data_IF_899723343383
#
_entry.id   IF_899723343383
#
_cell.length_a   1.000
_cell.length_b   1.000
_cell.length_c   1.000
_cell.angle_alpha   90.00
_cell.angle_beta   90.00
_cell.angle_gamma   90.00
#
_symmetry.space_group_name_H-M   'P 1'
#
loop_
_entity.id
_entity.type
_entity.pdbx_description
1 polymer ?
#
# COMPACT_ATOMS: atom_id res chain seq x y z
N UNK A 1 -3.45 3.94 -20.23
CA UNK A 1 -2.44 2.43 -19.29
C UNK A 1 -3.14 2.28 -18.04
N UNK A 2 -3.16 3.19 -16.87
CA UNK A 2 -3.22 3.08 -16.05
C UNK A 2 -4.69 2.39 -15.97
N UNK A 3 -5.72 2.17 -16.04
CA UNK A 3 -7.02 1.44 -16.24
C UNK A 3 -6.84 -0.07 -16.38
N UNK A 4 -6.17 -0.14 -17.42
CA UNK A 4 -5.42 -1.57 -18.47
C UNK A 4 -5.24 -2.01 -17.27
N UNK A 5 -3.70 -1.86 -16.47
CA UNK A 5 -3.17 -2.41 -15.66
C UNK A 5 -3.74 -2.54 -14.15
N UNK A 6 -4.49 -1.68 -13.95
CA UNK A 6 -5.50 -2.03 -13.01
C UNK A 6 -6.24 -2.80 -13.41
N UNK A 7 -7.13 -3.29 -14.18
CA UNK A 7 -8.13 -4.09 -14.43
C UNK A 7 -7.38 -5.40 -14.27
N UNK A 8 -5.82 -5.86 -14.89
CA UNK A 8 -5.59 -7.22 -14.77
C UNK A 8 -5.00 -7.25 -13.37
N UNK A 9 -4.71 -6.09 -12.37
CA UNK A 9 -4.33 -6.91 -11.07
C UNK A 9 -5.77 -7.06 -10.16
N UNK A 10 -6.95 -6.26 -10.77
CA UNK A 10 -8.11 -6.57 -9.61
C UNK A 10 -8.51 -8.03 -10.54
N UNK A 11 -8.41 -8.18 -11.93
CA UNK A 11 -9.08 -9.73 -12.17
C UNK A 11 -8.19 -10.69 -11.35
N UNK A 12 -6.48 -10.39 -10.92
CA UNK A 12 -6.07 -11.67 -10.22
C UNK A 12 -6.43 -11.63 -8.84
N UNK A 13 -7.41 -10.96 -8.41
CA UNK A 13 -7.72 -10.65 -6.94
C UNK A 13 -6.91 -9.95 -5.93
N UNK A 14 -6.18 -8.74 -7.03
CA UNK A 14 -5.87 -7.38 -5.61
C UNK A 14 -6.99 -6.26 -6.28
N UNK A 15 -7.39 -6.42 -4.77
CA UNK A 15 -8.64 -5.24 -4.78
C UNK A 15 -7.93 -4.06 -3.97
N UNK A 16 -6.49 -3.81 -3.33
CA UNK A 16 -5.77 -2.33 -2.58
C UNK A 16 -4.92 -1.81 -4.27
N UNK A 17 -5.19 -0.81 -4.82
CA UNK A 17 -4.44 -0.49 -5.62
C UNK A 17 -3.91 1.07 -5.74
N UNK A 18 -2.81 1.53 -5.44
CA UNK A 18 -2.44 2.76 -5.04
C UNK A 18 -1.30 3.75 -6.54
N UNK A 19 -1.68 4.59 -6.99
CA UNK A 19 -0.92 5.10 -7.83
C UNK A 19 0.21 5.71 -6.76
N UNK A 20 1.03 6.04 -7.37
CA UNK A 20 2.62 6.89 -6.57
C UNK A 20 2.58 8.04 -7.47
N UNK A 21 1.79 9.38 -6.39
CA UNK A 21 2.24 10.75 -6.80
C UNK A 21 3.94 11.21 -7.82
N UNK A 22 4.61 10.57 -7.87
CA UNK A 22 5.54 10.83 -8.50
C UNK A 22 5.53 10.13 -9.74
N UNK A 23 4.55 9.28 -10.06
CA UNK A 23 3.75 8.85 -11.60
C UNK A 23 3.67 10.31 -12.34
N UNK A 24 3.37 10.23 -13.75
CA UNK A 24 3.18 11.19 -14.51
C UNK A 24 1.61 11.43 -14.21
N UNK A 25 1.08 12.52 -14.35
CA UNK A 25 -0.26 12.97 -14.25
C UNK A 25 -1.33 11.70 -13.39
N UNK A 26 -0.87 11.42 -12.20
CA UNK A 26 -1.14 10.79 -10.79
C UNK A 26 -2.83 11.12 -10.51
N UNK A 27 -3.37 11.99 -10.75
CA UNK A 27 -4.46 12.42 -10.12
C UNK A 27 -5.56 12.09 -11.60
N UNK A 28 -5.31 12.50 -12.66
CA UNK A 28 -5.93 11.62 -13.78
C UNK A 28 -5.67 10.41 -13.79
N UNK A 29 -5.11 9.81 -13.50
CA UNK A 29 -4.75 8.23 -13.09
C UNK A 29 -5.65 7.53 -12.27
N UNK A 30 -5.65 8.29 -11.06
CA UNK A 30 -6.92 7.28 -9.82
C UNK A 30 -8.19 8.09 -10.23
N UNK A 31 -8.55 9.08 -10.81
CA UNK A 31 -9.44 9.60 -11.46
C UNK A 31 -10.40 8.34 -12.12
N UNK A 32 -9.32 7.94 -13.56
CA UNK A 32 -9.90 7.27 -13.84
C UNK A 32 -9.67 5.71 -13.91
N UNK A 33 -8.96 5.27 -12.74
CA UNK A 33 -9.04 4.44 -12.25
C UNK A 33 -10.59 3.86 -11.16
N UNK A 34 -11.06 4.98 -9.95
CA UNK A 34 -11.73 4.95 -9.82
C UNK A 34 -12.94 4.89 -10.22
N UNK A 35 -13.41 5.62 -11.59
CA UNK A 35 -14.65 5.71 -12.58
C UNK A 35 -14.63 4.01 -13.07
N UNK A 36 -13.51 3.32 -13.17
CA UNK A 36 -13.75 1.92 -14.17
C UNK A 36 -13.84 1.17 -12.98
N UNK A 37 -13.63 1.36 -11.78
CA UNK A 37 -13.42 0.20 -10.80
C UNK A 37 -13.74 0.70 -9.60
N UNK A 38 -14.01 2.13 -9.21
CA UNK A 38 -14.02 2.08 -7.70
C UNK A 38 -15.40 1.31 -6.78
N UNK A 39 -16.34 0.81 -7.32
CA UNK A 39 -17.30 -0.05 -6.58
C UNK A 39 -16.71 -1.53 -6.36
N UNK A 40 -15.46 -1.95 -7.01
CA UNK A 40 -14.48 -3.15 -7.06
C UNK A 40 -13.84 -3.11 -6.32
N UNK A 41 -13.03 -2.09 -6.18
CA UNK A 41 -11.56 -2.00 -5.87
C UNK A 41 -11.14 -0.67 -4.61
N UNK A 42 -10.20 -0.52 -3.79
CA UNK A 42 -9.39 0.45 -2.97
C UNK A 42 -8.73 0.86 -3.84
N UNK A 43 -9.57 2.27 -4.16
CA UNK A 43 -7.83 3.12 -4.94
C UNK A 43 -7.64 3.75 -4.27
N UNK A 44 -6.23 4.57 -4.24
CA UNK A 44 -6.06 6.03 -3.57
C UNK A 44 -4.60 6.19 -4.15
N UNK A 45 -3.72 6.82 -3.16
CA UNK A 45 -2.45 7.25 -4.18
C UNK A 45 -1.53 6.51 -3.09
N UNK A 46 0.00 6.59 -3.51
CA UNK A 46 1.34 6.22 -2.81
C UNK A 46 1.91 7.71 -2.73
N UNK A 47 2.90 7.74 -2.14
CA UNK A 47 3.74 9.08 -1.85
C UNK A 47 3.27 9.84 -1.82
N UNK A 48 2.57 9.78 -0.86
CA UNK A 48 1.72 11.05 -0.31
C UNK A 48 1.80 11.50 1.15
N UNK A 49 2.79 12.98 0.98
CA UNK A 49 3.61 13.59 1.53
C UNK A 49 3.11 14.82 2.44
N UNK A 50 2.05 15.54 1.69
CA UNK A 50 1.75 16.72 2.18
C UNK A 50 -0.13 16.58 2.44
N UNK A 51 -0.92 17.08 3.51
CA UNK A 51 -2.55 18.03 3.44
C UNK A 51 -3.25 18.11 2.16
N UNK A 52 -2.21 18.67 1.27
CA UNK A 52 -2.58 19.22 0.27
C UNK A 52 -2.47 18.46 -0.68
N UNK A 53 -1.63 17.74 -0.65
CA UNK A 53 -1.94 16.04 -1.67
C UNK A 53 -3.25 15.40 -1.02
N UNK A 54 -3.27 15.31 0.05
CA UNK A 54 -4.56 14.73 0.55
C UNK A 54 -5.60 14.55 0.16
N UNK A 55 -5.84 16.19 -0.01
CA UNK A 55 -7.17 16.60 -0.56
C UNK A 55 -7.38 16.50 -1.87
N UNK A 56 -6.20 16.26 -2.93
CA UNK A 56 -6.11 16.13 -4.54
C UNK A 56 -6.60 14.66 -4.34
N UNK A 57 -6.49 13.64 -3.59
CA UNK A 57 -6.13 12.26 -3.66
C UNK A 57 -7.83 12.56 -3.81
N UNK A 58 -8.48 12.98 -2.60
CA UNK A 58 -9.90 13.30 -2.42
C UNK A 58 -10.91 13.23 -3.43
N UNK A 59 -10.52 14.93 -4.20
CA UNK A 59 -10.54 15.39 -5.43
C UNK A 59 -10.95 14.25 -6.54
N UNK A 60 -9.61 13.53 -6.53
CA UNK A 60 -9.93 12.57 -7.49
C UNK A 60 -10.62 11.15 -7.49
N UNK A 61 -11.38 11.31 -6.17
CA UNK A 61 -12.31 10.12 -6.09
C UNK A 61 -11.67 8.91 -5.00
N UNK A 62 -10.29 9.14 -4.83
CA UNK A 62 -9.43 8.47 -3.96
C UNK A 62 -9.51 7.86 -2.60
N UNK A 63 -9.83 7.01 -2.24
CA UNK A 63 -10.28 6.22 -0.85
C UNK A 63 -9.23 5.76 -0.07
N UNK A 64 -7.58 5.33 -0.39
CA UNK A 64 -6.44 5.29 0.09
C UNK A 64 -5.40 6.12 0.12
N UNK A 65 -4.93 6.25 0.84
CA UNK A 65 -3.52 7.34 1.26
C UNK A 65 -2.30 6.58 1.46
N UNK A 66 -1.16 6.17 1.10
CA UNK A 66 -0.11 5.47 1.29
C UNK A 66 0.80 6.22 1.72
N UNK A 67 1.75 6.33 2.49
CA UNK A 67 3.17 7.39 2.75
C UNK A 67 4.00 6.75 2.74
N UNK A 68 5.31 7.05 2.70
CA UNK A 68 6.88 6.58 2.54
C UNK A 68 7.30 6.51 4.00
N UNK A 69 6.61 7.66 4.54
CA UNK A 69 7.13 8.28 6.01
C UNK A 69 5.81 8.15 6.71
N UNK A 70 5.72 8.44 8.54
CA UNK A 70 5.25 8.74 8.81
C UNK A 70 5.22 10.45 9.54
N UNK A 71 4.12 10.93 9.10
CA UNK A 71 3.65 12.31 9.59
C UNK A 71 2.51 12.22 9.85
N UNK A 72 2.50 12.80 11.25
CA UNK A 72 0.51 12.84 11.90
C UNK A 72 -0.21 14.02 11.14
N UNK A 73 0.29 15.07 10.22
CA UNK A 73 -0.53 15.74 10.07
C UNK A 73 -1.56 15.75 8.66
N UNK A 74 -0.52 14.38 7.87
CA UNK A 74 -0.55 13.35 7.03
C UNK A 74 -1.91 12.76 7.15
N UNK A 75 -1.51 11.63 8.50
CA UNK A 75 -2.27 10.96 8.69
C UNK A 75 -3.42 11.33 8.85
N UNK A 76 -3.43 12.28 10.01
CA UNK A 76 -4.76 13.10 10.39
C UNK A 76 -5.37 13.92 9.42
N UNK A 77 -5.33 14.42 8.20
CA UNK A 77 -5.62 14.79 7.33
C UNK A 77 -6.36 13.89 6.41
N UNK A 78 -5.82 12.86 6.23
CA UNK A 78 -6.32 11.39 5.35
C UNK A 78 -7.63 10.88 6.67
N UNK A 79 -7.76 10.73 7.50
CA UNK A 79 -8.59 10.25 8.14
C UNK A 79 -9.93 11.41 8.03
N UNK A 80 -9.45 12.70 8.54
CA UNK A 80 -10.60 13.46 8.53
C UNK A 80 -11.23 13.58 7.19
N UNK A 81 -10.25 13.43 6.13
CA UNK A 81 -11.32 13.17 4.86
C UNK A 81 -12.11 11.74 4.39
N UNK A 82 -12.24 10.62 5.57
CA UNK A 82 -12.69 9.74 5.53
C UNK A 82 -11.89 8.60 4.44
N UNK A 83 -10.68 9.04 4.20
CA UNK A 83 -9.85 7.96 3.67
C UNK A 83 -8.87 6.86 4.64
N UNK A 84 -8.88 5.69 4.10
CA UNK A 84 -7.66 5.18 4.84
C UNK A 84 -6.34 5.73 5.09
N UNK A 85 -5.84 5.40 5.72
CA UNK A 85 -4.26 6.00 5.78
C UNK A 85 -3.50 4.83 6.23
N UNK A 86 -2.44 4.77 5.53
CA UNK A 86 -1.58 3.36 5.48
C UNK A 86 0.25 4.13 5.40
N UNK A 87 0.82 4.68 6.61
CA UNK A 87 2.28 5.62 6.59
C UNK A 87 2.99 4.52 6.71
N UNK A 88 4.43 5.03 6.17
CA UNK A 88 5.34 4.04 6.43
C UNK A 88 5.99 4.14 7.44
N UNK A 89 6.81 3.19 8.44
CA UNK A 89 7.13 3.24 9.61
C UNK A 89 8.06 2.84 9.51
N UNK A 90 9.10 2.78 10.52
CA UNK A 90 10.50 1.68 10.38
C UNK A 90 11.02 1.88 11.87
N UNK A 91 10.63 2.69 12.58
CA UNK A 91 11.07 2.79 14.29
C UNK A 91 9.46 2.61 15.28
N UNK A 92 9.66 2.17 16.09
CA UNK A 92 8.69 1.98 17.45
C UNK A 92 8.21 2.98 17.40
N UNK A 93 8.92 4.07 17.70
CA UNK A 93 8.32 5.80 17.68
C UNK A 93 7.34 6.35 16.59
N UNK A 94 7.90 5.92 15.45
CA UNK A 94 7.16 6.24 14.40
C UNK A 94 5.42 5.32 13.99
N UNK A 95 5.67 4.10 14.46
CA UNK A 95 4.57 3.17 14.49
C UNK A 95 3.71 3.60 15.52
N UNK A 96 3.88 4.14 16.84
CA UNK A 96 2.88 4.70 18.04
C UNK A 96 2.50 5.77 17.66
N UNK A 97 3.14 6.56 17.35
CA UNK A 97 2.68 8.32 16.11
C UNK A 97 1.69 8.04 15.47
N UNK A 98 2.14 7.58 14.55
CA UNK A 98 1.30 7.08 13.06
C UNK A 98 0.08 6.48 13.88
N UNK A 99 -0.21 5.57 15.00
CA UNK A 99 -1.36 4.71 15.53
C UNK A 99 -2.13 6.00 16.26
N UNK A 100 -1.56 6.49 17.35
CA UNK A 100 -2.22 7.81 17.68
C UNK A 100 -2.85 9.26 17.01
N UNK A 101 -2.20 9.01 15.53
CA UNK A 101 -2.73 9.96 15.05
C UNK A 101 -3.95 9.53 14.20
N UNK A 102 -4.44 7.96 14.16
CA UNK A 102 -5.46 7.30 13.71
C UNK A 102 -4.96 6.41 12.28
N UNK A 103 -4.03 6.52 11.87
CA UNK A 103 -3.55 5.44 11.15
C UNK A 103 -4.47 3.94 10.83
N UNK A 104 -4.37 3.70 9.55
CA UNK A 104 -5.74 2.55 9.36
C UNK A 104 -4.60 1.72 10.00
N UNK A 105 -3.73 1.54 8.91
CA UNK A 105 -2.41 0.58 9.58
C UNK A 105 -0.94 0.33 9.19
N UNK A 106 -0.04 0.10 9.16
CA UNK A 106 1.30 0.28 9.23
C UNK A 106 1.92 -0.21 7.72
N UNK A 107 2.76 0.81 7.06
CA UNK A 107 3.36 0.24 6.26
C UNK A 107 5.15 -0.25 6.55
N UNK A 108 5.76 -1.47 7.01
CA UNK A 108 6.74 -1.38 6.92
C UNK A 108 7.66 -1.26 6.23
N UNK A 109 8.32 0.02 6.20
CA UNK A 109 9.51 0.25 5.07
C UNK A 109 10.34 1.30 5.53
N UNK A 110 11.71 1.23 4.83
CA UNK A 110 12.06 0.18 3.93
C UNK A 110 12.06 -1.40 4.57
N UNK A 111 11.41 -2.32 3.96
CA UNK A 111 11.19 -3.41 4.25
C UNK A 111 12.52 -4.62 4.53
N UNK A 112 12.67 -4.54 3.20
CA UNK A 112 14.01 -5.25 3.28
C UNK A 112 14.99 -4.84 4.03
N UNK A 113 15.37 -3.46 4.47
CA UNK A 113 16.14 -3.14 5.80
C UNK A 113 15.58 -4.02 6.95
N UNK A 114 14.58 -3.45 7.45
CA UNK A 114 13.84 -4.07 8.72
C UNK A 114 13.91 -5.70 8.58
N UNK A 115 13.31 -6.47 7.53
CA UNK A 115 13.46 -7.84 7.81
C UNK A 115 12.40 -8.45 8.11
N UNK A 116 12.19 -9.52 8.43
CA UNK A 116 10.95 -10.45 8.94
C UNK A 116 11.45 -10.20 10.73
N UNK A 117 12.71 -10.53 10.90
CA UNK A 117 13.15 -10.15 12.52
C UNK A 117 13.28 -8.72 13.05
N UNK A 118 13.07 -7.55 12.22
CA UNK A 118 12.31 -6.33 12.57
C UNK A 118 10.78 -6.58 12.84
N UNK A 119 10.36 -7.00 11.64
CA UNK A 119 8.75 -6.71 12.31
C UNK A 119 8.53 -7.71 13.64
N UNK A 120 9.18 -8.76 13.78
CA UNK A 120 8.73 -9.54 14.99
C UNK A 120 9.32 -8.91 16.21
N UNK A 121 10.15 -8.48 16.22
CA UNK A 121 10.77 -7.48 17.41
C UNK A 121 9.79 -5.95 17.95
N UNK A 122 9.24 -5.57 16.37
CA UNK A 122 8.05 -4.59 16.60
C UNK A 122 6.78 -5.03 17.29
N UNK A 123 6.32 -6.08 16.66
CA UNK A 123 5.18 -6.59 17.17
C UNK A 123 4.93 -6.66 18.82
N UNK A 124 6.12 -6.79 19.03
CA UNK A 124 6.22 -7.28 20.72
C UNK A 124 5.51 -5.68 21.20
N UNK A 125 5.22 -5.04 20.25
CA UNK A 125 4.92 -3.37 21.39
C UNK A 125 3.66 -2.71 20.85
N UNK A 126 3.30 -3.40 19.60
CA UNK A 126 1.65 -2.79 19.25
C UNK A 126 0.79 -3.31 19.69
N UNK A 127 -0.10 -2.36 19.67
CA UNK A 127 -2.01 -2.93 19.93
C UNK A 127 -1.78 -4.16 19.45
N UNK A 128 -2.86 -5.31 20.15
CA UNK A 128 -3.25 -6.06 19.59
C UNK A 128 -4.27 -5.55 18.61
N UNK A 129 -4.08 -6.31 17.36
CA UNK A 129 -5.15 -6.26 15.83
C UNK A 129 -4.93 -5.44 15.06
N UNK A 130 -3.24 -4.71 15.39
CA UNK A 130 -2.65 -3.56 14.44
C UNK A 130 -2.24 -3.92 13.21
N UNK A 131 -2.97 -4.10 11.73
CA UNK A 131 -1.85 -3.85 10.89
C UNK A 131 -1.07 -3.67 10.29
N UNK A 132 -0.33 -4.97 9.67
CA UNK A 132 1.28 -4.28 9.37
C UNK A 132 1.34 -5.06 7.80
N UNK A 133 1.38 -3.68 6.86
CA UNK A 133 1.98 -4.72 5.77
C UNK A 133 2.98 -4.36 5.47
N UNK A 134 4.32 -5.59 4.90
CA UNK A 134 5.54 -5.27 4.56
C UNK A 134 5.74 -4.53 3.00
N UNK A 135 6.50 -3.60 3.23
CA UNK A 135 7.09 -3.03 1.61
C UNK A 135 7.93 -2.92 1.29
N UNK A 136 8.61 -3.04 0.52
CA UNK A 136 10.10 -3.30 0.13
C UNK A 136 10.78 -4.86 -0.18
N UNK A 137 10.99 -5.20 -0.61
CA UNK A 137 11.70 -6.74 -0.59
C UNK A 137 11.14 -7.98 -0.29
N UNK A 138 9.72 -8.12 -0.31
CA UNK A 138 8.44 -8.53 -0.30
C UNK A 138 8.47 -9.11 -1.77
N UNK A 139 8.43 -10.28 -1.68
CA UNK A 139 8.36 -11.20 -2.92
C UNK A 139 7.66 -12.80 -2.31
N UNK A 140 7.24 -13.70 -4.04
CA UNK A 140 6.84 -14.70 -3.55
C UNK A 140 7.49 -15.99 -2.86
N UNK A 141 8.54 -15.74 -3.10
CA UNK A 141 9.33 -16.56 -2.11
C UNK A 141 10.02 -16.70 -1.10
N UNK A 142 9.72 -15.26 -0.82
CA UNK A 142 9.73 -14.58 0.81
C UNK A 142 8.20 -14.45 2.01
N UNK A 143 7.71 -14.24 1.17
CA UNK A 143 6.16 -14.13 1.60
C UNK A 143 5.58 -15.21 3.11
N UNK A 144 6.05 -16.46 3.13
CA UNK A 144 6.09 -17.33 4.43
C UNK A 144 7.15 -16.76 5.47
N UNK A 145 7.84 -16.18 5.57
CA UNK A 145 8.64 -15.68 6.19
C UNK A 145 8.07 -14.27 7.05
N UNK A 146 7.59 -13.29 6.29
CA UNK A 146 7.65 -12.52 6.55
C UNK A 146 5.79 -12.93 7.21
N UNK A 147 5.07 -13.85 6.71
CA UNK A 147 3.63 -13.97 7.74
C UNK A 147 4.03 -14.96 9.14
N UNK A 148 5.31 -15.77 9.18
CA UNK A 148 5.78 -16.26 10.29
C UNK A 148 6.16 -14.99 10.98
N UNK A 149 6.40 -14.02 10.44
CA UNK A 149 7.15 -12.87 11.18
C UNK A 149 5.87 -11.90 11.69
N UNK A 150 4.50 -12.19 11.23
CA UNK A 150 2.95 -11.75 11.98
C UNK A 150 2.51 -10.76 10.72
N UNK A 151 3.27 -10.24 10.09
CA UNK A 151 2.98 -9.63 8.72
C UNK A 151 1.21 -9.93 8.37
N UNK A 152 0.64 -8.67 7.98
CA UNK A 152 -0.88 -8.90 7.79
C UNK A 152 -1.21 -9.10 6.14
N UNK A 153 0.08 -8.61 5.33
CA UNK A 153 -0.01 -8.28 4.02
C UNK A 153 1.58 -7.68 3.49
N UNK A 154 1.06 -7.26 1.85
CA UNK A 154 2.20 -6.96 1.70
C UNK A 154 1.83 -5.63 0.44
N UNK A 155 2.51 -4.59 0.52
CA UNK A 155 2.71 -3.94 -0.35
C UNK A 155 3.94 -3.98 -1.84
N UNK A 156 3.18 -3.68 -3.38
CA UNK A 156 4.32 -4.21 -3.99
C UNK A 156 3.89 -3.44 -4.94
N UNK A 157 5.38 -2.67 -5.08
CA UNK A 157 5.31 -1.86 -6.34
C UNK A 157 6.22 -3.00 -7.39
N UNK A 158 7.76 -2.69 -7.83
CA UNK A 158 7.86 -2.91 -8.73
C UNK A 158 7.97 -4.29 -9.04
N UNK A 159 7.41 -5.15 -7.97
CA UNK A 159 7.14 -6.58 -8.28
C UNK A 159 6.33 -6.91 -9.57
N UNK A 160 5.34 -5.97 -9.61
CA UNK A 160 3.64 -6.31 -9.77
C UNK A 160 4.22 -5.53 -11.24
N UNK A 161 4.43 -4.22 -11.16
CA UNK A 161 4.46 -3.41 -12.52
C UNK A 161 5.79 -2.29 -12.07
N UNK A 162 6.43 -2.36 -13.63
CA UNK A 162 7.40 -1.51 -14.11
C UNK A 162 6.92 -0.79 -15.40
N UNK A 163 7.24 0.52 -15.57
CA UNK A 163 6.96 1.29 -16.63
C UNK A 163 7.57 0.87 -18.46
N UNK A 164 6.71 0.41 -18.74
CA UNK A 164 6.92 -0.18 -20.33
C UNK A 164 6.32 -1.72 -19.69
N UNK A 165 6.08 -2.45 -18.72
CA UNK A 165 5.08 -3.56 -19.02
C UNK A 165 4.27 -3.49 -19.53
N UNK A 166 3.88 -4.32 -20.38
CA UNK A 166 2.26 -5.04 -21.14
C UNK A 166 1.51 -5.55 -20.11
N UNK A 167 -0.08 -5.16 -20.34
CA UNK A 167 -1.18 -5.81 -19.55
C UNK A 167 -0.97 -7.08 -19.12
N UNK A 168 -0.13 -7.99 -20.07
CA UNK A 168 -0.32 -9.62 -20.03
C UNK A 168 0.46 -9.20 -19.09
N UNK A 169 1.99 -8.51 -18.96
CA UNK A 169 3.03 -9.05 -17.89
C UNK A 169 2.80 -8.59 -17.21
N UNK A 170 1.93 -7.80 -16.44
CA UNK A 170 1.19 -7.37 -15.44
C UNK A 170 0.41 -8.25 -14.74
N UNK A 171 -0.30 -8.84 -15.81
CA UNK A 171 -1.47 -10.03 -15.07
C UNK A 171 -0.62 -11.05 -14.62
N UNK A 172 0.21 -12.01 -15.31
CA UNK A 172 0.93 -12.98 -15.11
C UNK A 172 1.77 -12.49 -13.92
N UNK A 173 2.58 -11.37 -13.58
CA UNK A 173 3.44 -11.53 -12.23
C UNK A 173 2.14 -11.21 -11.05
N UNK A 174 0.78 -10.33 -11.47
CA UNK A 174 -0.28 -10.35 -10.38
C UNK A 174 -0.28 -11.70 -10.16
N UNK A 175 -0.48 -12.63 -10.83
CA UNK A 175 -1.26 -13.98 -10.82
C UNK A 175 -0.59 -15.11 -9.69
N UNK A 176 0.78 -15.08 -10.57
CA UNK A 176 1.74 -15.63 -9.75
C UNK A 176 2.02 -15.22 -8.04
N UNK A 177 1.74 -13.94 -7.85
CA UNK A 177 1.68 -13.53 -6.71
C UNK A 177 0.88 -13.73 -5.84
N UNK A 178 -0.29 -13.42 -6.37
CA UNK A 178 -1.75 -14.18 -5.55
C UNK A 178 -1.56 -15.73 -4.97
N UNK A 179 -0.91 -16.52 -6.41
CA UNK A 179 -0.65 -18.03 -6.39
C UNK A 179 0.20 -18.07 -5.49
N UNK A 180 1.21 -17.07 -5.15
CA UNK A 180 1.66 -17.55 -3.75
C UNK A 180 1.73 -17.47 -2.83
N UNK A 181 0.26 -15.96 -2.63
CA UNK A 181 0.36 -15.74 -1.07
C UNK A 181 -0.43 -16.83 -0.74
N UNK A 182 -2.00 -17.23 -1.65
CA UNK A 182 -3.04 -18.22 -1.24
C UNK A 182 -2.06 -19.72 -0.85
N UNK A 183 -1.26 -19.89 -1.39
CA UNK A 183 0.01 -21.58 -0.70
C UNK A 183 -0.21 -21.31 0.67
N UNK A 184 0.05 -19.85 1.31
CA UNK A 184 0.34 -19.95 2.73
C UNK A 184 -0.45 -20.08 3.53
#
# INVERSE_FOLDING_TARGET
>A
EAVGIAGVILAAGIDKIEVPLNSPSPFDSINTIVEAYGDQALIGAGTVLTTAQVKQVRSAGGQLVVSPNCDPAVIAATIAEGMQSWPGVFTPSEALAALQAGATGLKLFPGDMAGPKGLKAMRAILPLGTQVYAVGGAAPDNFSKWIEASADGFGLGSAIYKPGDTSETVAAKAQAIVTAFDAI
#
